data_IF_909991792293
#
_entry.id   IF_909991792293
#
_cell.length_a   1.000
_cell.length_b   1.000
_cell.length_c   1.000
_cell.angle_alpha   90.00
_cell.angle_beta   90.00
_cell.angle_gamma   90.00
#
_symmetry.space_group_name_H-M   'P 1'
#
loop_
_entity.id
_entity.type
_entity.pdbx_description
1 polymer ?
#
# COMPACT_ATOMS: atom_id res chain seq x y z
N UNK A 1 -16.28 1.18 2.68
CA UNK A 1 -15.61 1.26 3.52
C UNK A 1 -14.57 -0.55 3.31
N UNK A 2 -13.00 -0.10 3.70
CA UNK A 2 -12.05 -1.16 3.20
C UNK A 2 -12.46 -2.22 4.87
N UNK A 3 -12.59 -3.62 4.64
CA UNK A 3 -13.12 -4.70 5.35
C UNK A 3 -12.34 -5.72 5.55
N UNK A 4 -12.12 -6.07 7.13
CA UNK A 4 -10.70 -7.05 7.08
C UNK A 4 -11.23 -8.13 8.00
N UNK A 5 -11.17 -9.15 7.56
CA UNK A 5 -11.81 -10.38 7.86
C UNK A 5 -11.03 -11.34 8.23
N UNK A 6 -9.99 -12.07 7.94
CA UNK A 6 -8.51 -12.76 8.61
C UNK A 6 -8.73 -12.84 10.05
N UNK A 7 -7.52 -13.61 10.91
CA UNK A 7 -7.26 -13.16 11.91
C UNK A 7 -6.76 -12.35 12.36
N UNK A 8 -5.86 -11.68 11.71
CA UNK A 8 -5.12 -10.03 12.09
C UNK A 8 -5.85 -8.95 11.77
N UNK A 9 -7.04 -9.10 11.28
CA UNK A 9 -8.05 -8.31 11.53
C UNK A 9 -7.87 -6.92 12.75
N UNK A 10 -8.39 -7.71 14.07
CA UNK A 10 -8.51 -6.96 15.11
C UNK A 10 -7.19 -6.38 15.22
N UNK A 11 -5.78 -6.77 14.77
CA UNK A 11 -5.05 -6.39 15.15
C UNK A 11 -4.69 -5.02 14.16
N UNK A 12 -5.30 -5.54 12.91
CA UNK A 12 -4.74 -4.30 12.02
C UNK A 12 -5.56 -3.18 12.07
N UNK A 13 -6.81 -3.32 12.67
CA UNK A 13 -7.57 -1.93 13.05
C UNK A 13 -6.84 -1.51 14.12
N UNK A 14 -6.72 -2.38 15.46
CA UNK A 14 -5.49 -1.32 16.35
C UNK A 14 -4.34 -0.91 15.96
N UNK A 15 -3.79 -1.19 15.30
CA UNK A 15 -2.68 -0.51 14.22
C UNK A 15 -3.12 0.61 13.61
N UNK A 16 -3.85 0.11 13.25
CA UNK A 16 -4.22 1.17 11.90
C UNK A 16 -4.82 2.66 12.66
N UNK A 17 -5.60 2.41 13.80
CA UNK A 17 -5.92 3.63 14.89
C UNK A 17 -5.01 3.98 15.72
N UNK A 18 -4.06 3.61 16.15
CA UNK A 18 -2.74 3.59 16.80
C UNK A 18 -1.92 4.61 15.81
N UNK A 19 -1.71 4.27 14.39
CA UNK A 19 -1.01 5.16 13.62
C UNK A 19 -1.39 6.53 12.96
N UNK A 20 -2.98 6.76 13.67
CA UNK A 20 -3.99 7.44 12.75
C UNK A 20 -3.81 8.68 14.46
N UNK A 21 -3.53 8.10 15.59
CA UNK A 21 -3.91 8.64 16.83
C UNK A 21 -2.54 9.43 16.47
N UNK A 22 -2.00 9.02 16.08
CA UNK A 22 0.00 9.96 15.90
C UNK A 22 -0.24 10.56 14.55
N UNK A 23 -1.20 10.96 14.16
CA UNK A 23 -1.14 11.97 13.32
C UNK A 23 -1.17 11.26 11.53
N UNK A 24 -0.61 10.01 12.13
CA UNK A 24 -0.85 9.88 10.30
C UNK A 24 -2.04 9.57 9.05
N UNK A 25 -2.16 10.08 8.21
CA UNK A 25 -3.15 9.53 7.34
C UNK A 25 -3.21 8.13 7.37
N UNK A 26 -2.67 7.48 6.99
CA UNK A 26 -2.49 5.86 6.97
C UNK A 26 -3.21 5.57 5.80
N UNK A 27 -3.19 5.83 4.99
CA UNK A 27 -4.58 5.64 3.35
C UNK A 27 -3.83 4.71 3.11
N UNK A 28 -2.90 4.37 2.26
CA UNK A 28 -2.17 3.52 1.63
C UNK A 28 -1.73 2.53 2.60
N UNK A 29 -0.91 2.16 3.32
CA UNK A 29 -0.97 1.29 4.48
C UNK A 29 -2.11 0.54 4.93
N UNK A 30 -3.32 1.33 5.04
CA UNK A 30 -4.66 0.19 5.15
C UNK A 30 -4.97 -0.36 4.32
N UNK A 31 -4.26 0.07 2.77
CA UNK A 31 -4.97 -1.03 1.66
C UNK A 31 -3.87 -2.34 1.60
N UNK A 32 -2.86 -1.87 1.95
CA UNK A 32 -1.55 -2.89 1.95
C UNK A 32 -1.86 -3.81 2.92
N UNK A 33 -2.34 -3.59 4.55
CA UNK A 33 -2.92 -4.51 5.39
C UNK A 33 -4.67 -5.01 4.83
N UNK A 34 -4.55 -4.77 4.11
CA UNK A 34 -5.89 -5.61 3.51
C UNK A 34 -5.64 -6.61 2.42
N UNK A 35 -4.44 -6.69 1.71
CA UNK A 35 -3.69 -7.23 0.98
C UNK A 35 -3.34 -8.10 1.77
N UNK A 36 -2.71 -7.95 3.04
CA UNK A 36 -2.25 -8.96 4.13
C UNK A 36 -3.08 -9.93 4.70
N UNK A 37 -4.24 -9.10 5.24
CA UNK A 37 -5.18 -9.61 5.66
C UNK A 37 -5.59 -11.09 4.85
N UNK A 38 -6.04 -10.53 3.48
CA UNK A 38 -6.32 -11.34 2.40
C UNK A 38 -5.24 -12.69 2.52
N UNK A 39 -3.90 -12.58 2.39
CA UNK A 39 -2.80 -13.37 2.20
C UNK A 39 -2.98 -14.07 3.36
N UNK A 40 -3.24 -13.68 4.14
CA UNK A 40 -3.19 -14.73 5.62
C UNK A 40 -4.47 -15.72 5.46
N UNK A 41 -4.89 -15.61 5.32
CA UNK A 41 -6.27 -15.95 4.76
C UNK A 41 -6.44 -17.26 3.44
N UNK A 42 -5.50 -17.11 2.62
CA UNK A 42 -5.33 -17.59 1.55
C UNK A 42 -4.47 -18.65 2.11
N UNK A 43 -3.62 -18.17 3.03
CA UNK A 43 -2.48 -19.04 3.43
C UNK A 43 -2.72 -19.69 4.60
N UNK A 44 -3.97 -19.83 4.69
CA UNK A 44 -5.03 -20.70 6.44
C UNK A 44 -4.32 -20.56 7.62
N UNK A 45 -3.99 -19.08 7.85
CA UNK A 45 -3.19 -18.94 8.67
C UNK A 45 -4.09 -18.40 9.86
N UNK A 46 -3.90 -19.35 11.29
CA UNK A 46 -5.12 -19.62 12.14
C UNK A 46 -4.36 -19.80 13.73
N UNK A 47 -3.07 -18.68 13.49
CA UNK A 47 -2.32 -18.09 14.82
C UNK A 47 -1.76 -16.73 14.32
N UNK A 48 -1.69 -15.64 15.24
CA UNK A 48 -1.31 -14.58 15.49
C UNK A 48 0.11 -14.61 15.71
N UNK A 49 1.07 -15.09 14.66
CA UNK A 49 2.08 -15.00 14.31
C UNK A 49 2.55 -15.22 13.03
N UNK A 50 3.58 -14.37 13.14
CA UNK A 50 3.89 -13.70 11.51
C UNK A 50 5.71 -14.50 11.26
N UNK A 51 5.33 -15.82 10.94
CA UNK A 51 6.64 -16.85 11.09
C UNK A 51 7.57 -16.10 9.77
N UNK A 52 8.32 -16.62 9.84
CA UNK A 52 9.61 -16.25 8.83
C UNK A 52 9.41 -17.07 7.15
N UNK A 53 8.69 -18.01 7.16
CA UNK A 53 8.20 -18.46 6.31
C UNK A 53 7.09 -17.42 5.50
N UNK A 54 6.01 -17.07 6.65
CA UNK A 54 4.94 -16.02 5.87
C UNK A 54 5.67 -15.06 5.22
N UNK A 55 6.92 -14.23 6.18
CA UNK A 55 7.32 -13.39 5.62
C UNK A 55 7.82 -13.35 4.13
N UNK A 56 8.68 -14.41 4.07
CA UNK A 56 9.20 -15.00 2.75
C UNK A 56 8.45 -15.04 1.44
N UNK A 57 7.30 -15.56 1.88
CA UNK A 57 6.00 -15.71 1.00
C UNK A 57 5.29 -14.53 0.79
N UNK A 58 5.12 -13.34 1.52
CA UNK A 58 4.66 -12.23 1.23
C UNK A 58 6.33 -11.52 0.46
N UNK A 59 6.93 -11.36 0.73
CA UNK A 59 7.94 -10.57 0.44
C UNK A 59 8.54 -11.19 -1.12
N UNK A 60 7.93 -12.05 -1.47
CA UNK A 60 8.07 -12.22 -2.93
C UNK A 60 7.64 -11.17 -3.85
N UNK A 61 8.32 -10.82 -5.04
CA UNK A 61 8.26 -9.91 -6.18
C UNK A 61 6.92 -10.47 -6.80
N UNK A 62 5.92 -9.48 -6.70
CA UNK A 62 5.06 -9.60 -8.15
C UNK A 62 5.14 -8.97 -9.64
N UNK A 63 4.79 -9.93 -10.27
CA UNK A 63 4.89 -9.54 -11.71
C UNK A 63 4.95 -7.94 -12.10
N UNK A 64 4.18 -7.28 -11.30
CA UNK A 64 3.93 -6.06 -11.91
C UNK A 64 3.70 -4.90 -11.01
N UNK A 65 5.49 -5.40 -9.93
CA UNK A 65 5.17 -4.54 -8.63
C UNK A 65 6.74 -3.63 -8.90
N UNK A 66 6.75 -2.69 -8.77
CA UNK A 66 7.61 -1.69 -8.80
C UNK A 66 9.00 -2.41 -7.68
N UNK A 67 10.15 -1.84 -7.88
CA UNK A 67 11.11 -2.08 -6.03
C UNK A 67 10.39 -1.63 -4.82
N UNK A 68 10.29 0.06 -5.65
CA UNK A 68 9.62 0.89 -4.04
C UNK A 68 8.43 0.34 -3.71
N UNK A 69 6.95 -0.04 -4.39
CA UNK A 69 6.38 -0.77 -4.04
C UNK A 69 6.32 -1.66 -3.29
N UNK A 70 7.32 -2.68 -3.66
CA UNK A 70 7.89 -4.11 -3.04
C UNK A 70 8.54 -3.62 -1.77
N UNK A 71 9.25 -2.82 -1.59
CA UNK A 71 9.85 -2.10 -0.13
C UNK A 71 8.86 -1.99 0.85
N UNK A 72 8.04 -0.64 -0.18
CA UNK A 72 6.90 -0.15 1.07
C UNK A 72 5.73 -1.51 1.76
N UNK A 73 5.69 -2.42 0.78
CA UNK A 73 5.08 -3.39 1.00
C UNK A 73 5.12 -4.35 2.34
N UNK A 74 6.91 -4.58 2.11
CA UNK A 74 7.83 -5.10 3.30
C UNK A 74 7.97 -4.24 4.33
N UNK A 75 8.51 -3.09 4.12
CA UNK A 75 8.54 -2.20 5.66
C UNK A 75 7.18 -2.30 6.14
N UNK A 76 5.78 -1.84 5.22
CA UNK A 76 4.48 -2.02 6.61
C UNK A 76 4.30 -3.24 7.71
N UNK A 77 4.90 -4.84 6.77
CA UNK A 77 5.08 -5.63 7.38
C UNK A 77 5.96 -5.73 8.77
N UNK A 78 7.16 -5.42 8.26
CA UNK A 78 8.22 -4.53 9.34
C UNK A 78 7.63 -4.16 10.64
N UNK A 79 7.03 -2.86 10.20
CA UNK A 79 6.17 -2.35 11.58
C UNK A 79 5.18 -2.92 12.12
N UNK A 80 4.44 -3.52 11.17
CA UNK A 80 3.59 -4.12 12.20
C UNK A 80 3.88 -5.31 12.68
N UNK A 81 5.06 -6.10 12.44
CA UNK A 81 5.58 -7.12 13.04
C UNK A 81 6.35 -6.80 14.71
N UNK A 82 7.18 -5.57 14.04
CA UNK A 82 7.41 -4.75 15.36
C UNK A 82 6.15 -4.43 16.75
N UNK A 83 4.72 -3.69 15.94
CA UNK A 83 3.96 -3.73 16.77
C UNK A 83 3.08 -5.06 17.35
N UNK A 84 3.14 -6.09 17.05
CA UNK A 84 2.78 -7.66 17.09
C UNK A 84 3.39 -8.22 18.60
N UNK A 85 4.98 -7.91 18.48
CA UNK A 85 5.50 -8.29 19.06
C UNK A 85 5.55 -7.16 20.54
N UNK A 86 5.34 -5.90 20.32
CA UNK A 86 5.40 -4.99 21.75
C UNK A 86 3.89 -5.25 22.55
N UNK A 87 3.14 -6.20 21.59
CA UNK A 87 1.34 -6.27 22.25
C UNK A 87 1.10 -7.85 22.62
N UNK A 88 2.35 -8.80 22.55
CA UNK A 88 2.72 -9.68 22.94
C UNK A 88 2.20 -11.09 22.36
N UNK A 89 2.30 -11.06 20.86
CA UNK A 89 2.44 -11.72 19.63
C UNK A 89 3.46 -11.88 19.42
N UNK A 90 4.33 -12.61 19.68
CA UNK A 90 5.89 -13.34 18.67
C UNK A 90 5.83 -13.05 17.30
N UNK A 91 6.49 -12.17 16.61
CA UNK A 91 6.47 -12.01 15.02
C UNK A 91 7.64 -11.71 14.52
N UNK A 92 8.26 -12.33 13.83
CA UNK A 92 9.22 -12.15 12.97
C UNK A 92 9.42 -11.21 12.21
N UNK A 93 10.02 -10.41 12.39
CA UNK A 93 10.73 -9.22 11.78
C UNK A 93 11.29 -8.92 10.29
N UNK A 94 10.91 -9.07 9.08
CA UNK A 94 11.27 -9.30 8.05
C UNK A 94 12.76 -8.27 7.84
N UNK A 95 13.73 -8.64 7.31
CA UNK A 95 14.84 -7.60 6.54
C UNK A 95 13.91 -7.05 5.25
N UNK A 96 14.13 -5.58 5.55
CA UNK A 96 13.85 -5.29 4.10
C UNK A 96 15.13 -5.10 3.09
N UNK A 97 14.32 -4.79 1.64
CA UNK A 97 15.12 -5.28 1.16
C UNK A 97 15.72 -3.92 -0.06
N UNK A 98 17.09 -3.97 -0.30
CA UNK A 98 17.97 -2.69 -0.35
C UNK A 98 17.17 -1.52 -1.30
N UNK A 99 17.23 -0.30 -0.50
CA UNK A 99 16.86 0.54 -0.64
C UNK A 99 17.04 0.36 -2.32
N UNK A 100 15.45 1.26 -3.34
CA UNK A 100 15.98 1.47 -4.17
C UNK A 100 15.79 2.75 -4.82
N UNK A 101 16.66 3.22 -5.54
CA UNK A 101 16.73 4.68 -6.02
C UNK A 101 15.99 4.49 -7.25
N UNK A 102 15.15 5.87 -7.19
CA UNK A 102 14.40 6.40 -8.36
C UNK A 102 15.40 6.97 -9.43
N UNK A 103 14.95 6.46 -10.93
CA UNK A 103 15.86 6.77 -11.63
C UNK A 103 14.72 7.96 -12.65
N UNK A 104 13.89 8.32 -12.17
CA UNK A 104 12.85 9.26 -12.22
C UNK A 104 13.70 10.76 -12.42
N UNK A 105 13.64 11.54 -13.26
CA UNK A 105 14.06 12.94 -14.05
C UNK A 105 12.78 13.55 -14.03
N UNK A 106 12.25 14.50 -13.03
CA UNK A 106 10.85 15.08 -13.46
C UNK A 106 11.15 15.85 -14.78
N UNK A 107 10.03 15.67 -15.75
CA UNK A 107 10.35 16.42 -17.14
C UNK A 107 9.55 17.89 -16.57
N UNK A 108 10.63 19.24 -17.11
CA UNK A 108 10.13 20.66 -16.41
C UNK A 108 9.37 20.95 -17.92
N UNK A 109 8.10 21.43 -18.05
CA UNK A 109 7.52 22.18 -19.45
C UNK A 109 8.37 23.19 -19.43
N UNK A 110 8.33 23.69 -20.67
CA UNK A 110 9.27 24.62 -21.34
C UNK A 110 7.94 25.84 -21.50
N UNK A 111 8.01 26.70 -21.33
CA UNK A 111 7.23 28.36 -21.53
C UNK A 111 6.46 27.81 -22.78
N UNK A 112 6.77 27.45 -23.68
CA UNK A 112 6.28 26.99 -25.10
C UNK A 112 5.25 25.64 -24.71
N UNK A 113 5.61 24.65 -23.87
CA UNK A 113 4.32 23.70 -24.12
C UNK A 113 3.64 23.90 -23.08
N UNK A 114 3.77 24.93 -21.83
CA UNK A 114 3.16 25.37 -21.12
C UNK A 114 1.93 26.21 -21.74
N UNK A 115 2.37 26.30 -22.53
CA UNK A 115 0.73 27.56 -23.70
C UNK A 115 0.40 26.63 -24.62
N UNK A 116 1.38 25.81 -24.85
CA UNK A 116 0.44 24.79 -26.05
C UNK A 116 -0.54 23.61 -24.91
N UNK A 117 -0.37 23.21 -24.37
CA UNK A 117 -0.84 22.69 -23.12
C UNK A 117 -2.21 23.50 -22.92
N UNK A 118 -2.13 24.75 -22.42
CA UNK A 118 -2.89 25.27 -21.98
C UNK A 118 -4.09 25.48 -23.41
N UNK A 119 -3.78 26.26 -24.72
CA UNK A 119 -4.56 25.93 -25.91
C UNK A 119 -4.90 24.70 -25.97
N UNK A 120 -5.24 23.76 -25.84
CA UNK A 120 -4.60 22.29 -26.02
C UNK A 120 -6.20 22.06 -25.17
N UNK A 121 -6.37 22.38 -23.95
CA UNK A 121 -7.45 22.29 -22.96
C UNK A 121 -8.49 23.36 -23.37
N UNK A 122 -7.92 24.31 -23.72
CA UNK A 122 -9.46 25.43 -24.34
C UNK A 122 -10.17 24.84 -25.02
N UNK A 123 -9.83 24.04 -26.36
CA UNK A 123 -10.47 23.65 -27.86
C UNK A 123 -10.65 22.13 -27.04
N UNK A 124 -10.94 21.46 -25.77
CA UNK A 124 -11.84 20.31 -25.71
C UNK A 124 -13.18 21.07 -25.06
N UNK A 125 -14.05 21.09 -26.07
CA UNK A 125 -15.57 21.41 -25.86
C UNK A 125 -16.26 20.56 -25.19
N UNK A 126 -16.97 20.92 -23.84
CA UNK A 126 -17.52 19.91 -22.46
C UNK A 126 -18.46 19.56 -23.28
N UNK A 127 -18.73 19.72 -24.79
CA UNK A 127 -20.16 18.63 -25.06
C UNK A 127 -20.10 17.18 -25.78
N UNK A 128 -19.75 16.18 -24.93
CA UNK A 128 -20.47 15.16 -25.03
C UNK A 128 -21.53 14.74 -24.12
N UNK A 129 -22.59 14.77 -24.75
CA UNK A 129 -24.05 14.72 -24.19
C UNK A 129 -24.07 13.18 -23.78
N UNK A 130 -23.93 12.89 -22.23
CA UNK A 130 -24.05 12.26 -21.52
C UNK A 130 -25.64 11.59 -21.68
N UNK A 131 -26.13 11.78 -22.48
CA UNK A 131 -27.44 11.18 -22.31
C UNK A 131 -27.94 9.79 -21.80
N UNK A 132 -28.05 10.97 -20.55
CA UNK A 132 -29.04 10.36 -19.30
C UNK A 132 -30.45 9.35 -19.50
N UNK A 133 -30.43 8.59 -20.37
CA UNK A 133 -31.87 7.50 -20.09
C UNK A 133 -32.09 7.16 -19.10
N UNK A 134 -33.04 7.94 -18.42
CA UNK A 134 -33.88 7.13 -17.29
C UNK A 134 -34.76 6.60 -17.82
#
# INVERSE_FOLDING_TARGET
MITYSGIYAPFIKQYISFKRNLGYKFVDASYTYLLFDRFTIKNNQTKIEITKDLCKKWAEKRPNESDSTRYRRILYLAQFSVFLNKIGYPSYIPRLPKSYKSTFVPYIFSQNEIKAFFLACDRLNSNENFNTSI
#
